data_IF_540654178721
#
_entry.id   IF_540654178721
#
_cell.length_a   1.000
_cell.length_b   1.000
_cell.length_c   1.000
_cell.angle_alpha   90.00
_cell.angle_beta   90.00
_cell.angle_gamma   90.00
#
_symmetry.space_group_name_H-M   'P 1'
#
loop_
_entity.id
_entity.type
_entity.pdbx_description
1 polymer ?
#
# COMPACT_ATOMS: atom_id res chain seq x y z
N UNK A 1 -17.41 13.54 -4.77
CA UNK A 1 -16.37 12.56 -5.15
C UNK A 1 -15.08 12.17 -4.22
N UNK A 2 -14.17 13.00 -4.42
CA UNK A 2 -13.37 12.60 -3.69
C UNK A 2 -13.07 12.65 -2.15
N UNK A 3 -13.78 13.14 -1.49
CA UNK A 3 -13.88 12.91 0.13
C UNK A 3 -13.83 11.49 0.12
N UNK A 4 -14.96 10.94 -0.15
CA UNK A 4 -15.66 9.72 -0.29
C UNK A 4 -14.32 8.37 -0.27
N UNK A 5 -13.53 8.89 -1.75
CA UNK A 5 -12.36 7.99 -2.18
C UNK A 5 -11.60 8.10 -1.24
N UNK A 6 -10.94 8.88 -0.33
CA UNK A 6 -10.22 9.19 0.56
C UNK A 6 -10.30 8.56 1.67
N UNK A 7 -11.39 8.75 1.99
CA UNK A 7 -12.31 7.77 3.52
C UNK A 7 -12.09 6.50 3.50
N UNK A 8 -12.50 5.72 2.01
CA UNK A 8 -12.27 4.81 1.61
C UNK A 8 -10.64 4.01 1.81
N UNK A 9 -9.76 5.10 1.11
CA UNK A 9 -8.48 4.45 1.29
C UNK A 9 -7.82 5.03 2.58
N UNK A 10 -8.50 5.74 3.68
CA UNK A 10 -7.75 5.89 5.12
C UNK A 10 -8.39 4.75 5.90
N UNK A 11 -9.95 4.35 5.23
CA UNK A 11 -10.06 3.11 6.34
C UNK A 11 -9.49 1.62 5.74
N UNK A 12 -9.17 1.76 4.29
CA UNK A 12 -8.00 0.49 4.40
C UNK A 12 -6.83 0.77 5.06
N UNK A 13 -6.00 1.63 5.14
CA UNK A 13 -5.18 1.76 5.93
C UNK A 13 -5.22 1.77 7.50
N UNK A 14 -6.33 2.03 7.84
CA UNK A 14 -6.37 1.92 9.34
C UNK A 14 -6.98 0.37 9.34
N UNK A 15 -7.56 -0.38 8.99
CA UNK A 15 -7.65 -1.69 8.75
C UNK A 15 -6.53 -2.84 8.62
N UNK A 16 -5.31 -2.41 7.82
CA UNK A 16 -4.27 -2.99 7.18
C UNK A 16 -3.38 -2.88 8.63
N UNK A 17 -2.96 -1.78 9.24
CA UNK A 17 -2.37 -1.58 10.88
C UNK A 17 -2.65 -2.23 11.83
N UNK A 18 -4.17 -2.84 11.48
CA UNK A 18 -4.61 -3.57 12.61
C UNK A 18 -4.01 -5.01 12.27
N UNK A 19 -4.47 -5.07 10.94
CA UNK A 19 -3.81 -6.82 10.20
C UNK A 19 -2.47 -6.92 10.42
N UNK A 20 -1.43 -5.70 10.17
CA UNK A 20 0.28 -5.68 10.68
C UNK A 20 0.17 -6.03 12.15
N UNK A 21 -0.66 -5.52 13.05
CA UNK A 21 -0.31 -5.41 14.42
C UNK A 21 -0.77 -6.99 14.74
N UNK A 22 -1.93 -7.31 14.02
CA UNK A 22 -1.89 -8.79 14.77
C UNK A 22 -0.78 -9.70 14.13
N UNK A 23 -0.47 -9.64 13.13
CA UNK A 23 0.62 -10.57 12.50
C UNK A 23 1.90 -10.29 13.62
N UNK A 24 2.48 -9.38 13.47
CA UNK A 24 3.74 -9.02 14.46
C UNK A 24 3.23 -9.54 15.99
N UNK A 25 2.23 -9.07 16.54
CA UNK A 25 2.22 -9.18 18.34
C UNK A 25 1.59 -10.41 18.50
N UNK A 26 0.39 -10.73 17.79
CA UNK A 26 -0.36 -12.17 17.90
C UNK A 26 0.31 -13.16 17.73
N UNK A 27 1.18 -12.84 16.23
CA UNK A 27 1.44 -14.20 15.92
C UNK A 27 3.40 -14.62 15.76
N UNK A 28 4.06 -13.12 16.51
CA UNK A 28 5.62 -13.31 16.54
C UNK A 28 6.26 -13.38 15.05
N UNK A 29 5.23 -13.17 14.22
CA UNK A 29 5.61 -13.43 12.64
C UNK A 29 7.43 -12.27 12.42
N UNK A 30 8.48 -12.95 11.64
CA UNK A 30 9.27 -12.00 11.21
C UNK A 30 8.69 -11.72 10.29
N UNK A 31 8.95 -10.43 9.79
CA UNK A 31 8.88 -9.62 8.68
C UNK A 31 9.44 -9.69 7.86
N UNK A 32 8.91 -10.95 7.17
CA UNK A 32 9.24 -11.36 5.59
C UNK A 32 9.16 -10.33 4.67
N UNK A 33 9.55 -10.32 3.13
CA UNK A 33 8.92 -9.65 1.90
C UNK A 33 7.92 -9.59 1.87
N UNK A 34 6.90 -11.10 1.90
CA UNK A 34 5.33 -11.01 1.63
C UNK A 34 4.56 -9.90 2.83
N UNK A 35 5.23 -10.00 4.25
CA UNK A 35 4.43 -8.42 5.17
C UNK A 35 4.85 -7.25 4.48
N UNK A 36 6.53 -6.89 3.67
CA UNK A 36 6.37 -5.77 3.25
C UNK A 36 5.60 -5.21 1.76
N UNK A 37 5.36 -6.61 1.35
CA UNK A 37 4.24 -6.21 -0.18
C UNK A 37 3.16 -5.92 0.37
N UNK A 38 2.34 -6.37 1.43
CA UNK A 38 1.21 -6.17 2.55
C UNK A 38 1.37 -4.68 2.71
N UNK A 39 2.07 -4.06 3.29
CA UNK A 39 2.30 -2.91 3.82
C UNK A 39 2.22 -1.94 2.55
N UNK A 40 2.95 -2.26 0.98
CA UNK A 40 2.84 -1.75 0.31
C UNK A 40 1.52 -1.50 -0.28
N UNK A 41 0.94 -2.57 -0.52
CA UNK A 41 -0.60 -2.36 -0.88
C UNK A 41 -1.28 -1.58 0.02
N UNK A 42 -1.40 -1.67 1.53
CA UNK A 42 -2.17 -1.51 2.10
C UNK A 42 -2.05 0.61 2.43
N UNK A 43 -0.66 0.62 2.58
CA UNK A 43 -0.44 1.69 2.83
C UNK A 43 -0.07 2.81 1.37
N UNK A 44 1.06 2.15 0.51
CA UNK A 44 1.43 3.00 -0.43
C UNK A 44 0.15 2.98 -1.70
N UNK A 45 0.04 2.03 -1.93
CA UNK A 45 -1.25 2.63 -2.75
C UNK A 45 -2.79 3.36 -2.18
N UNK A 46 -2.95 2.97 -0.94
CA UNK A 46 -4.28 4.07 -1.26
C UNK A 46 -3.49 5.52 -0.77
N UNK A 47 -2.12 5.98 -0.06
CA UNK A 47 -1.92 7.12 -0.32
C UNK A 47 -1.47 7.80 -1.82
N UNK A 48 -1.12 7.04 -2.79
CA UNK A 48 -0.63 7.80 -3.80
C UNK A 48 -2.42 7.83 -4.49
N UNK A 49 -3.06 7.24 -4.39
CA UNK A 49 -4.47 7.52 -4.73
C UNK A 49 -4.80 8.26 -4.58
N UNK A 50 -4.65 8.94 -2.94
CA UNK A 50 -5.03 10.57 -2.16
C UNK A 50 -4.14 11.34 -2.85
N UNK A 51 -2.77 11.28 -2.98
CA UNK A 51 -1.92 12.57 -3.96
C UNK A 51 -2.12 12.30 -5.22
N UNK A 52 -2.60 11.87 -6.07
CA UNK A 52 -2.56 11.81 -7.51
C UNK A 52 -4.62 12.44 -7.00
N UNK A 53 -5.37 11.92 -6.33
CA UNK A 53 -6.68 13.11 -6.35
C UNK A 53 -6.54 14.57 -6.50
N UNK A 54 -5.88 14.36 -4.78
CA UNK A 54 -4.97 15.12 -4.84
C UNK A 54 -4.15 16.56 -5.78
N UNK A 55 -3.50 16.58 -6.56
CA UNK A 55 -2.90 17.31 -7.66
C UNK A 55 -1.67 17.23 -6.50
N UNK A 56 -1.61 17.07 -5.85
CA UNK A 56 -0.17 17.42 -4.80
C UNK A 56 1.23 16.40 -5.44
N UNK A 57 1.15 15.70 -6.26
CA UNK A 57 2.13 14.95 -6.99
C UNK A 57 1.85 14.81 -8.60
N UNK A 58 2.85 15.41 -9.76
CA UNK A 58 2.73 14.99 -11.13
C UNK A 58 2.36 13.78 -11.47
N UNK A 59 1.52 13.75 -13.02
CA UNK A 59 1.10 12.42 -13.49
C UNK A 59 2.22 11.71 -13.74
N UNK A 60 2.99 12.42 -13.98
CA UNK A 60 4.73 11.38 -14.30
C UNK A 60 5.36 11.03 -12.93
N UNK A 61 5.25 11.46 -11.88
CA UNK A 61 5.58 11.35 -10.41
C UNK A 61 4.86 10.24 -10.16
N UNK A 62 3.44 10.18 -10.53
CA UNK A 62 2.05 8.99 -10.26
C UNK A 62 2.71 7.61 -10.80
N UNK A 63 3.17 8.17 -12.18
CA UNK A 63 3.06 6.59 -13.02
C UNK A 63 4.17 6.06 -12.57
N UNK A 64 5.48 6.64 -12.32
CA UNK A 64 6.88 6.19 -12.12
C UNK A 64 6.52 5.24 -10.84
N UNK A 65 5.85 5.87 -9.34
CA UNK A 65 5.69 5.15 -8.59
C UNK A 65 5.01 3.96 -8.30
N UNK A 66 3.77 3.90 -9.37
CA UNK A 66 3.04 2.88 -9.84
C UNK A 66 3.32 1.77 -9.93
N UNK A 67 4.28 2.31 -11.10
CA UNK A 67 5.37 1.51 -11.97
C UNK A 67 6.34 0.22 -11.02
N UNK A 68 6.94 0.95 -9.74
CA UNK A 68 7.45 0.75 -9.38
C UNK A 68 7.16 0.02 -8.14
N UNK A 69 5.60 0.67 -7.55
CA UNK A 69 5.35 -0.28 -6.47
C UNK A 69 5.02 -1.44 -7.29
N UNK A 70 4.16 -1.65 -8.49
CA UNK A 70 3.07 -2.69 -9.10
C UNK A 70 4.62 -3.99 -9.19
N UNK A 71 5.60 -3.23 -10.00
CA UNK A 71 7.27 -3.99 -10.31
C UNK A 71 7.38 -4.76 -8.81
N UNK A 72 7.63 -4.33 -7.32
CA UNK A 72 7.78 -4.20 -6.35
C UNK A 72 6.85 -5.75 -6.10
N UNK A 73 6.09 -5.71 -5.99
CA UNK A 73 4.22 -6.51 -5.92
C UNK A 73 4.84 -7.66 -6.72
N UNK A 74 5.25 -8.14 -8.08
CA UNK A 74 5.37 -8.46 -8.50
C UNK A 74 6.62 -9.54 -8.63
N UNK A 75 7.45 -8.74 -8.16
CA UNK A 75 8.99 -9.53 -7.82
C UNK A 75 9.27 -10.80 -6.99
N UNK A 76 8.04 -11.08 -5.97
CA UNK A 76 8.13 -12.60 -5.96
C UNK A 76 7.26 -13.22 -5.67
N UNK A 77 6.78 -12.65 -7.51
CA UNK A 77 5.90 -14.31 -8.31
C UNK A 77 6.68 -14.45 -9.23
N UNK A 78 7.02 -16.05 -8.26
CA UNK A 78 7.95 -16.90 -9.73
C UNK A 78 9.29 -17.59 -8.69
N UNK A 79 9.19 -17.11 -7.34
CA UNK A 79 10.31 -17.90 -7.00
C UNK A 79 9.75 -19.27 -5.93
N UNK A 80 8.90 -19.68 -6.09
CA UNK A 80 8.40 -20.43 -5.44
C UNK A 80 7.54 -21.77 -6.58
#
# INVERSE_FOLDING_TARGET
>A
MRLWIELFAVLIMAGGLGGIFYLIIKQNAIIGIKTIQFIAIVFILPMLLILGLEGSIGRETLSVLLGAIVGFLLSGTGKE
#
